data_IF_488651721475
#
_entry.id   IF_488651721475
#
_cell.length_a   1.000
_cell.length_b   1.000
_cell.length_c   1.000
_cell.angle_alpha   90.00
_cell.angle_beta   90.00
_cell.angle_gamma   90.00
#
_symmetry.space_group_name_H-M   'P 1'
#
loop_
_entity.id
_entity.type
_entity.pdbx_description
1 polymer ?
#
# COMPACT_ATOMS: atom_id res chain seq x y z
N UNK A 1 -52.41 7.02 49.42
CA UNK A 1 -51.37 5.62 49.27
C UNK A 1 -50.67 5.57 47.92
N UNK A 2 -49.63 5.51 48.14
CA UNK A 2 -48.48 4.99 46.96
C UNK A 2 -48.87 4.72 45.89
N UNK A 3 -48.03 4.76 44.42
CA UNK A 3 -47.70 3.89 43.41
C UNK A 3 -47.00 4.79 42.34
N UNK A 4 -46.42 4.63 42.17
CA UNK A 4 -45.14 4.92 41.38
C UNK A 4 -45.05 3.76 40.60
N UNK A 5 -45.28 3.69 39.36
CA UNK A 5 -44.93 2.86 38.43
C UNK A 5 -43.94 3.27 37.46
N UNK A 6 -42.65 3.13 37.94
CA UNK A 6 -42.01 3.21 36.40
C UNK A 6 -41.68 1.99 36.17
N UNK A 7 -41.97 1.68 34.57
CA UNK A 7 -41.20 0.44 33.91
C UNK A 7 -41.55 0.82 32.53
N UNK A 8 -40.65 0.78 31.61
CA UNK A 8 -40.71 0.32 30.36
C UNK A 8 -39.51 1.06 29.03
N UNK A 9 -38.21 1.04 29.60
CA UNK A 9 -36.85 1.36 28.75
C UNK A 9 -36.97 -0.52 28.35
N UNK A 10 -37.75 -0.36 27.41
CA UNK A 10 -37.32 -1.90 26.71
C UNK A 10 -36.80 -1.97 25.95
N UNK A 11 -35.10 -2.33 25.17
CA UNK A 11 -34.66 -2.81 24.49
C UNK A 11 -34.44 -1.99 22.78
N UNK A 12 -33.56 -1.56 23.18
CA UNK A 12 -32.46 -0.83 21.55
C UNK A 12 -31.20 -1.47 21.29
N UNK A 13 -31.44 -2.77 21.83
CA UNK A 13 -29.95 -3.25 21.49
C UNK A 13 -29.96 -4.65 20.38
N UNK A 14 -30.36 -4.55 19.16
CA UNK A 14 -30.29 -5.33 18.06
C UNK A 14 -30.05 -5.21 16.77
N UNK A 15 -28.58 -4.27 16.44
CA UNK A 15 -28.04 -4.14 15.57
C UNK A 15 -27.22 -4.01 14.73
N UNK A 16 -25.92 -5.14 15.62
CA UNK A 16 -24.72 -5.26 14.73
C UNK A 16 -24.64 -6.27 14.55
N UNK A 17 -25.05 -6.79 13.44
CA UNK A 17 -24.40 -8.28 13.49
C UNK A 17 -25.68 -8.87 11.86
N UNK A 18 -25.53 -7.84 11.00
CA UNK A 18 -26.26 -8.29 9.57
C UNK A 18 -25.23 -8.04 8.62
N UNK A 19 -23.78 -7.81 8.42
CA UNK A 19 -22.58 -7.45 7.38
C UNK A 19 -21.34 -7.68 7.66
N UNK A 20 -21.42 -8.62 8.78
CA UNK A 20 -20.17 -9.10 9.31
C UNK A 20 -19.48 -10.04 8.29
N UNK A 21 -18.58 -9.43 7.40
CA UNK A 21 -17.29 -10.32 6.85
C UNK A 21 -16.63 -10.81 7.91
N UNK A 22 -16.68 -12.34 7.95
CA UNK A 22 -16.08 -13.31 9.44
C UNK A 22 -15.03 -12.82 9.04
N UNK A 23 -14.14 -12.22 10.01
CA UNK A 23 -12.47 -12.44 9.93
C UNK A 23 -12.24 -14.15 9.80
N UNK A 24 -11.23 -14.43 9.44
CA UNK A 24 -10.36 -15.77 9.91
C UNK A 24 -9.75 -15.65 10.57
N UNK A 25 -9.62 -17.00 11.31
CA UNK A 25 -8.59 -17.17 12.41
C UNK A 25 -7.31 -16.68 12.46
N UNK A 26 -6.72 -15.96 13.06
CA UNK A 26 -5.24 -15.02 12.69
C UNK A 26 -4.26 -16.29 13.06
N UNK A 27 -3.37 -16.65 12.18
CA UNK A 27 -2.26 -17.45 12.33
C UNK A 27 -1.20 -16.86 13.59
N UNK A 28 -1.09 -17.80 14.66
CA UNK A 28 -0.34 -17.86 15.96
C UNK A 28 0.79 -17.30 15.94
N UNK A 29 1.59 -17.26 14.51
CA UNK A 29 2.86 -17.04 14.47
C UNK A 29 3.05 -15.43 14.12
N UNK A 30 2.24 -14.70 13.98
CA UNK A 30 1.44 -13.36 13.88
C UNK A 30 0.77 -12.72 14.95
N UNK A 31 1.24 -13.19 16.01
CA UNK A 31 0.38 -12.90 17.17
C UNK A 31 1.21 -11.99 17.71
N UNK A 32 0.61 -10.62 18.40
CA UNK A 32 1.29 -9.51 19.04
C UNK A 32 1.87 -8.61 17.45
N UNK A 33 1.05 -8.83 16.76
CA UNK A 33 1.22 -7.68 15.06
C UNK A 33 0.44 -6.63 16.10
N UNK A 34 1.12 -5.44 15.61
CA UNK A 34 0.94 -4.20 16.02
C UNK A 34 -0.56 -3.68 15.20
N UNK A 35 -0.64 -3.98 14.09
CA UNK A 35 -2.02 -3.98 13.49
C UNK A 35 -2.29 -5.26 12.68
N UNK A 36 -3.62 -5.53 12.77
CA UNK A 36 -3.68 -6.97 11.92
C UNK A 36 -5.24 -6.27 10.94
N UNK A 37 -4.54 -6.77 9.82
CA UNK A 37 -5.34 -6.04 8.34
C UNK A 37 -6.73 -7.07 8.09
N UNK A 38 -7.69 -6.94 8.02
CA UNK A 38 -9.22 -7.72 7.96
C UNK A 38 -8.82 -8.38 6.74
N UNK A 39 -10.00 -9.33 6.59
CA UNK A 39 -10.15 -10.03 5.47
C UNK A 39 -10.65 -9.22 4.55
N UNK A 40 -11.60 -8.60 4.65
CA UNK A 40 -12.26 -7.58 3.75
C UNK A 40 -11.75 -6.68 3.27
N UNK A 41 -10.57 -5.49 4.19
CA UNK A 41 -9.90 -4.96 3.42
C UNK A 41 -8.20 -5.43 2.48
N UNK A 42 -8.22 -6.81 3.00
CA UNK A 42 -7.08 -7.21 2.48
C UNK A 42 -7.33 -8.02 0.80
N UNK A 43 -8.84 -7.99 1.01
CA UNK A 43 -9.56 -8.81 -0.57
C UNK A 43 -9.48 -7.15 -1.39
N UNK A 44 -9.99 -5.93 -0.43
CA UNK A 44 -10.33 -4.94 -1.34
C UNK A 44 -9.04 -5.02 -2.03
N UNK A 45 -7.50 -4.48 -1.14
CA UNK A 45 -6.59 -4.62 -1.72
C UNK A 45 -6.10 -5.00 -2.83
N UNK A 46 -5.95 -6.36 -2.68
CA UNK A 46 -5.67 -7.37 -3.82
C UNK A 46 -6.35 -6.95 -4.91
N UNK A 47 -7.70 -6.25 -5.08
CA UNK A 47 -8.64 -6.05 -6.18
C UNK A 47 -7.82 -4.71 -6.93
N UNK A 48 -7.50 -3.80 -5.81
CA UNK A 48 -7.13 -2.46 -6.19
C UNK A 48 -5.80 -2.49 -6.59
N UNK A 49 -4.91 -3.53 -6.02
CA UNK A 49 -3.45 -3.42 -6.70
C UNK A 49 -3.54 -4.64 -7.78
N UNK A 50 -4.50 -5.27 -8.05
CA UNK A 50 -4.59 -6.11 -9.45
C UNK A 50 -4.95 -4.77 -10.57
N UNK A 51 -5.83 -3.67 -10.39
CA UNK A 51 -6.46 -2.94 -10.89
C UNK A 51 -5.03 -2.15 -11.30
N UNK A 52 -4.43 -1.95 -10.25
CA UNK A 52 -3.32 -0.61 -10.39
C UNK A 52 -2.26 -1.75 -11.40
N UNK A 53 -2.07 -2.43 -11.46
CA UNK A 53 -0.59 -3.35 -12.13
C UNK A 53 -1.27 -3.19 -13.62
N UNK A 54 -2.59 -3.66 -13.41
CA UNK A 54 -3.00 -3.85 -14.86
C UNK A 54 -3.52 -2.71 -15.78
N UNK A 55 -3.44 -1.57 -15.26
CA UNK A 55 -3.10 0.33 -15.29
C UNK A 55 -1.70 0.16 -15.64
N UNK A 56 -1.06 0.12 -14.77
CA UNK A 56 0.32 1.49 -14.92
C UNK A 56 1.75 0.48 -15.91
N UNK A 57 1.32 -1.12 -15.82
CA UNK A 57 2.25 -1.71 -16.26
C UNK A 57 0.98 -3.38 -17.29
N UNK A 58 0.98 -2.64 -18.12
CA UNK A 58 -0.11 -3.59 -19.07
C UNK A 58 0.55 -4.44 -19.42
N UNK A 59 1.93 -4.62 -20.09
CA UNK A 59 2.73 -5.43 -20.64
C UNK A 59 3.63 -6.25 -19.64
N UNK A 60 3.46 -5.82 -18.28
CA UNK A 60 4.72 -6.46 -17.19
C UNK A 60 4.62 -7.70 -17.65
N UNK A 61 5.92 -8.83 -17.40
CA UNK A 61 6.36 -10.24 -17.53
C UNK A 61 7.31 -10.12 -15.88
N UNK A 62 7.02 -11.42 -15.67
CA UNK A 62 7.33 -11.79 -14.69
C UNK A 62 9.48 -11.76 -14.87
N UNK A 63 9.75 -11.61 -16.21
CA UNK A 63 10.87 -11.44 -16.54
C UNK A 63 11.34 -9.88 -16.38
N UNK A 64 10.57 -9.07 -16.71
CA UNK A 64 10.38 -7.74 -16.70
C UNK A 64 10.63 -6.68 -15.39
N UNK A 65 9.73 -7.65 -14.45
CA UNK A 65 9.83 -7.35 -13.43
C UNK A 65 11.21 -7.88 -12.54
N UNK A 66 11.70 -8.72 -12.34
CA UNK A 66 13.25 -9.14 -12.11
C UNK A 66 14.59 -8.45 -12.49
N UNK A 67 14.23 -7.43 -13.58
CA UNK A 67 15.13 -7.08 -13.70
C UNK A 67 15.31 -5.43 -13.69
N UNK A 68 13.96 -4.75 -13.01
CA UNK A 68 13.44 -3.82 -12.30
C UNK A 68 15.02 -2.86 -11.69
N UNK A 69 15.03 -1.84 -12.24
CA UNK A 69 15.88 -0.95 -11.57
C UNK A 69 15.51 -0.76 -9.77
N UNK A 70 16.54 -0.11 -8.95
CA UNK A 70 15.89 0.32 -7.40
C UNK A 70 14.83 1.23 -8.19
N UNK A 71 14.40 2.02 -8.69
CA UNK A 71 13.81 3.37 -8.68
C UNK A 71 12.42 2.43 -9.58
N UNK A 72 12.51 1.97 -10.12
CA UNK A 72 11.47 1.23 -11.09
C UNK A 72 10.69 0.25 -9.98
N UNK A 73 11.60 -0.60 -8.92
CA UNK A 73 10.86 -1.44 -8.12
C UNK A 73 10.32 -0.72 -7.15
N UNK A 74 11.15 0.74 -6.79
CA UNK A 74 10.04 1.50 -5.74
C UNK A 74 8.98 1.72 -6.59
N UNK A 75 9.04 2.39 -7.26
CA UNK A 75 7.53 2.95 -8.21
C UNK A 75 6.16 1.32 -8.07
N UNK A 76 7.27 0.74 -8.86
CA UNK A 76 6.00 -0.36 -8.84
C UNK A 76 5.23 -1.01 -7.54
N UNK A 77 6.30 -0.81 -6.39
CA UNK A 77 5.67 -1.32 -5.01
C UNK A 77 4.59 -0.26 -4.37
N UNK A 78 5.50 1.10 -4.71
CA UNK A 78 4.15 2.18 -4.31
C UNK A 78 2.95 1.97 -4.72
N UNK A 79 2.67 2.00 -5.95
CA UNK A 79 1.72 2.11 -6.93
C UNK A 79 0.70 0.80 -7.48
N UNK A 80 1.38 -0.20 -7.35
CA UNK A 80 0.67 -1.31 -7.08
C UNK A 80 0.14 -2.10 -5.47
N UNK A 81 0.69 -1.31 -4.64
CA UNK A 81 1.06 -2.15 -3.05
C UNK A 81 0.61 -1.11 -2.30
N UNK A 82 0.80 -0.46 -2.13
CA UNK A 82 0.90 0.52 -0.66
C UNK A 82 0.01 2.20 -1.39
N UNK A 83 0.10 2.46 -2.07
CA UNK A 83 -0.83 3.55 -2.68
C UNK A 83 -2.52 3.05 -3.06
N UNK A 84 -2.47 1.81 -2.64
CA UNK A 84 -4.03 1.10 -3.05
C UNK A 84 -4.22 0.57 -1.36
N UNK A 85 -3.29 0.10 -0.61
CA UNK A 85 -3.48 0.32 0.88
C UNK A 85 -3.81 0.96 1.72
N UNK A 86 -2.86 1.98 1.23
CA UNK A 86 -3.04 3.71 1.83
C UNK A 86 -4.22 4.29 1.52
N UNK A 87 -5.26 3.42 0.52
CA UNK A 87 -6.60 4.28 0.06
C UNK A 87 -7.92 3.70 1.00
N UNK A 88 -7.50 2.05 1.14
CA UNK A 88 -7.97 1.47 2.04
C UNK A 88 -8.08 1.57 3.46
N UNK A 89 -7.25 1.33 3.82
CA UNK A 89 -6.79 1.65 5.46
C UNK A 89 -6.45 2.74 6.08
N UNK A 90 -5.91 3.84 5.18
CA UNK A 90 -5.21 5.11 5.35
C UNK A 90 -3.65 5.25 5.99
N UNK A 91 -2.98 6.40 5.53
CA UNK A 91 -1.50 6.39 5.44
C UNK A 91 -1.05 5.81 7.22
N UNK A 92 -2.03 6.53 8.25
CA UNK A 92 -1.46 6.11 9.41
C UNK A 92 -0.93 4.79 9.88
N UNK A 93 -1.99 3.74 9.45
CA UNK A 93 -2.46 2.38 9.54
C UNK A 93 -1.03 1.94 8.55
N UNK A 94 -0.95 2.17 7.32
CA UNK A 94 0.40 1.60 6.59
C UNK A 94 1.78 1.80 7.03
N UNK A 95 2.09 2.81 7.99
CA UNK A 95 2.98 3.09 8.56
C UNK A 95 3.05 2.53 10.03
N UNK A 96 2.07 2.09 10.57
CA UNK A 96 1.90 1.04 11.70
C UNK A 96 2.67 -0.18 10.95
N UNK A 97 1.71 -0.67 9.70
CA UNK A 97 2.26 -2.09 9.36
C UNK A 97 3.72 -1.62 8.83
N UNK A 98 3.82 -1.00 7.99
CA UNK A 98 5.55 -0.78 8.02
C UNK A 98 6.29 -0.71 8.73
N UNK A 99 6.19 0.05 9.73
CA UNK A 99 7.18 -0.28 11.24
C UNK A 99 7.10 -1.38 11.80
N UNK A 100 6.30 -2.16 11.61
CA UNK A 100 6.14 -3.43 12.46
C UNK A 100 6.43 -4.78 11.28
N UNK A 101 7.44 -5.67 11.43
CA UNK A 101 7.99 -6.66 10.80
C UNK A 101 6.56 -8.13 10.77
N UNK A 102 6.07 -8.27 12.34
CA UNK A 102 5.01 -8.65 12.21
C UNK A 102 3.84 -8.68 11.47
N UNK A 103 3.05 -7.34 11.50
CA UNK A 103 1.98 -6.81 11.04
C UNK A 103 2.34 -6.73 9.42
N UNK A 104 3.79 -6.05 9.04
CA UNK A 104 3.79 -6.63 7.16
C UNK A 104 3.83 -8.04 7.07
N UNK A 105 4.25 -9.27 7.55
CA UNK A 105 4.67 -10.07 7.23
C UNK A 105 2.69 -10.85 7.20
N UNK A 106 2.05 -10.34 8.46
CA UNK A 106 0.73 -10.79 8.30
C UNK A 106 -0.34 -9.90 7.45
N UNK A 107 -0.34 -8.69 7.06
CA UNK A 107 -0.66 -8.25 6.00
C UNK A 107 -0.22 -8.87 4.35
N UNK A 108 1.05 -9.29 4.29
CA UNK A 108 1.45 -9.96 3.28
C UNK A 108 0.33 -11.61 2.91
N UNK A 109 0.45 -12.00 4.43
CA UNK A 109 0.32 -13.39 4.16
C UNK A 109 -1.32 -13.11 3.74
N UNK A 110 -2.16 -12.03 4.26
CA UNK A 110 -3.59 -12.09 4.28
C UNK A 110 -3.91 -11.71 2.28
N UNK A 111 -2.55 -10.65 1.79
CA UNK A 111 -2.55 -9.97 0.63
C UNK A 111 -2.81 -11.22 -0.24
N UNK A 112 -1.56 -12.16 0.12
CA UNK A 112 -1.38 -13.71 -1.22
C UNK A 112 -2.38 -14.94 -1.26
N UNK A 113 -3.06 -14.82 0.52
CA UNK A 113 -4.32 -15.46 0.62
C UNK A 113 -5.21 -14.73 -0.65
N UNK A 114 -5.61 -13.10 -0.68
CA UNK A 114 -6.70 -13.03 -1.48
C UNK A 114 -6.49 -12.83 -2.94
N UNK A 115 -4.88 -12.64 -3.00
CA UNK A 115 -4.94 -12.46 -4.49
C UNK A 115 -4.87 -13.25 -5.53
N UNK A 116 -4.81 -14.75 -5.02
CA UNK A 116 -5.07 -16.13 -5.68
C UNK A 116 -6.15 -16.20 -5.94
N UNK A 117 -7.60 -15.69 -4.50
CA UNK A 117 -8.85 -16.04 -4.64
C UNK A 117 -9.65 -15.04 -6.06
N UNK A 118 -9.14 -13.39 -5.88
CA UNK A 118 -9.52 -12.66 -6.95
C UNK A 118 -9.01 -12.65 -7.94
N UNK A 119 -9.98 -13.64 -8.54
CA UNK A 119 -9.54 -14.48 -10.12
C UNK A 119 -9.17 -12.74 -10.79
N UNK A 120 -10.12 -12.98 -12.33
CA UNK A 120 -10.18 -11.45 -13.40
C UNK A 120 -10.50 -10.08 -12.40
N UNK A 121 -10.42 -9.32 -12.15
CA UNK A 121 -10.71 -8.36 -11.82
C UNK A 121 -11.25 -7.10 -12.74
N UNK A 122 -12.32 -6.14 -12.80
CA UNK A 122 -12.90 -5.35 -13.73
C UNK A 122 -12.10 -4.23 -14.09
N UNK A 123 -11.03 -3.84 -14.92
CA UNK A 123 -9.95 -2.87 -15.03
C UNK A 123 -10.64 -1.49 -14.74
N UNK A 124 -9.79 -0.49 -14.23
CA UNK A 124 -10.40 0.78 -13.72
C UNK A 124 -11.41 1.86 -15.39
N UNK A 125 -11.65 2.72 -15.54
CA UNK A 125 -12.01 3.13 -16.27
C UNK A 125 -10.34 3.80 -16.63
N UNK A 126 -10.74 4.23 -17.82
CA UNK A 126 -9.77 4.79 -18.42
C UNK A 126 -9.67 6.09 -17.95
N UNK A 127 -9.97 7.17 -18.22
CA UNK A 127 -9.56 8.32 -17.37
C UNK A 127 -9.08 8.10 -16.42
N UNK A 128 -9.58 6.81 -14.85
CA UNK A 128 -8.67 6.87 -14.06
C UNK A 128 -7.35 6.33 -14.17
N UNK A 129 -7.35 5.29 -15.36
CA UNK A 129 -6.08 4.98 -15.77
C UNK A 129 -5.31 5.77 -15.99
N UNK A 130 -5.33 6.49 -17.39
CA UNK A 130 -4.94 7.71 -17.79
C UNK A 130 -4.25 8.41 -16.68
N UNK A 131 -4.78 9.01 -15.44
CA UNK A 131 -4.18 9.89 -14.42
C UNK A 131 -3.24 8.98 -13.25
N UNK A 132 -3.57 7.79 -13.04
CA UNK A 132 -2.45 6.93 -12.78
C UNK A 132 -1.23 6.47 -13.41
N UNK A 133 -1.08 6.37 -14.64
CA UNK A 133 -0.11 6.48 -15.05
C UNK A 133 0.93 7.52 -15.65
N UNK A 134 -0.11 8.82 -15.72
CA UNK A 134 0.90 9.95 -15.66
C UNK A 134 1.51 10.01 -14.07
N UNK A 135 1.13 9.69 -13.46
CA UNK A 135 1.25 9.89 -11.60
C UNK A 135 2.85 8.93 -11.64
N UNK A 136 2.61 8.13 -12.24
CA UNK A 136 3.19 7.00 -11.81
C UNK A 136 4.85 6.89 -12.76
N UNK A 137 4.83 8.04 -14.37
CA UNK A 137 5.72 7.94 -14.70
C UNK A 137 6.05 9.29 -14.05
N UNK A 138 5.53 9.85 -13.93
CA UNK A 138 5.81 12.01 -13.47
C UNK A 138 6.72 11.34 -12.05
N UNK A 139 6.47 10.56 -11.13
CA UNK A 139 7.11 9.95 -9.62
C UNK A 139 8.12 9.39 -10.03
N UNK A 140 8.47 7.93 -11.20
CA UNK A 140 9.28 7.87 -11.44
C UNK A 140 10.57 8.58 -12.45
N UNK A 141 10.12 9.52 -13.23
CA UNK A 141 10.87 10.61 -13.46
C UNK A 141 11.95 11.30 -11.79
N UNK A 142 10.97 11.60 -11.14
CA UNK A 142 11.70 12.21 -10.06
C UNK A 142 12.35 11.80 -9.08
N UNK A 143 11.94 10.18 -8.86
CA UNK A 143 12.79 9.51 -7.96
C UNK A 143 14.32 8.98 -9.33
N UNK A 144 14.02 8.78 -9.98
CA UNK A 144 15.43 8.51 -11.32
C UNK A 144 16.21 10.50 -11.17
N UNK A 145 16.00 11.15 -10.68
CA UNK A 145 16.31 12.77 -10.54
C UNK A 145 16.06 13.49 -11.97
N UNK A 146 15.52 12.76 -12.62
CA UNK A 146 15.19 13.81 -13.99
C UNK A 146 14.29 14.86 -14.22
N UNK A 147 13.40 14.93 -12.64
CA UNK A 147 13.04 16.31 -12.59
C UNK A 147 14.10 17.04 -11.36
N UNK A 148 14.37 18.39 -11.28
CA UNK A 148 15.46 18.85 -10.38
C UNK A 148 14.51 20.23 -10.14
N UNK A 149 13.35 20.47 -9.33
CA UNK A 149 13.37 21.31 -8.68
C UNK A 149 12.18 21.02 -7.47
N UNK A 150 12.96 21.41 -5.96
CA UNK A 150 11.68 21.19 -5.15
C UNK A 150 12.32 22.85 -4.05
N UNK A 151 13.13 23.94 -4.61
CA UNK A 151 13.82 25.03 -4.25
C UNK A 151 13.87 25.13 -2.45
N UNK A 152 15.02 24.87 -1.97
CA UNK A 152 16.16 25.86 -2.49
C UNK A 152 17.36 25.34 -2.85
N UNK A 153 17.98 25.35 -3.62
CA UNK A 153 19.41 25.04 -4.30
C UNK A 153 20.74 26.56 -3.72
N UNK A 154 21.33 26.03 -3.32
CA UNK A 154 22.87 25.46 -4.03
C UNK A 154 24.11 24.87 -2.62
N UNK A 155 23.99 23.53 -2.70
CA UNK A 155 25.07 23.53 -2.19
C UNK A 155 25.99 22.88 -3.19
N UNK A 156 26.85 23.82 -3.74
CA UNK A 156 28.16 23.61 -4.88
C UNK A 156 29.00 23.58 -3.66
N UNK A 157 30.01 22.39 -4.53
CA UNK A 157 31.57 22.69 -4.03
C UNK A 157 32.38 24.19 -4.70
N UNK A 158 33.17 24.08 -3.63
CA UNK A 158 34.19 25.24 -4.27
C UNK A 158 34.36 25.77 -5.39
N UNK A 159 34.35 24.46 -6.30
CA UNK A 159 34.73 24.17 -7.82
C UNK A 159 33.72 24.38 -8.96
N UNK A 160 32.16 24.69 -8.08
CA UNK A 160 31.21 25.35 -8.63
C UNK A 160 30.55 23.41 -9.77
N UNK A 161 30.64 22.79 -8.84
CA UNK A 161 30.08 21.25 -9.24
C UNK A 161 28.96 20.98 -8.49
N UNK A 162 27.74 20.09 -8.54
CA UNK A 162 26.90 19.68 -8.00
C UNK A 162 27.11 18.47 -6.79
N UNK A 163 26.95 18.79 -5.85
CA UNK A 163 27.33 18.07 -4.87
C UNK A 163 26.65 16.63 -4.82
N UNK A 164 25.56 16.43 -5.89
CA UNK A 164 25.15 14.99 -5.68
C UNK A 164 24.88 14.52 -7.36
N UNK A 165 25.60 13.53 -7.72
CA UNK A 165 25.18 13.04 -9.06
C UNK A 165 23.76 11.94 -9.43
N UNK A 166 23.96 11.56 -8.14
CA UNK A 166 22.35 10.72 -8.17
C UNK A 166 21.59 11.31 -7.84
N UNK A 167 19.77 11.17 -8.57
CA UNK A 167 18.84 11.34 -7.92
C UNK A 167 18.63 10.99 -6.71
N UNK A 168 17.45 11.67 -6.24
CA UNK A 168 16.76 12.01 -4.87
C UNK A 168 17.14 10.36 -4.09
N UNK A 169 18.33 10.46 -3.21
CA UNK A 169 19.43 9.69 -2.66
C UNK A 169 18.63 8.77 -2.15
N UNK A 170 17.63 7.48 -3.39
CA UNK A 170 17.37 6.28 -3.44
C UNK A 170 18.56 5.35 -2.84
N UNK A 171 20.48 5.34 -2.62
CA UNK A 171 20.83 4.75 -2.31
C UNK A 171 21.21 4.83 -1.07
N UNK A 172 21.04 5.93 -0.02
CA UNK A 172 20.86 6.18 1.46
C UNK A 172 19.60 6.64 2.45
N UNK A 173 17.88 6.24 1.77
CA UNK A 173 16.98 6.18 2.54
C UNK A 173 16.91 5.07 2.48
N UNK A 174 16.53 5.14 3.88
CA UNK A 174 15.70 3.66 4.97
C UNK A 174 14.40 3.13 4.37
N UNK A 175 13.82 4.52 3.83
CA UNK A 175 11.77 4.04 3.66
C UNK A 175 12.03 3.71 2.15
N UNK A 176 12.90 4.15 1.71
CA UNK A 176 13.03 3.71 0.00
C UNK A 176 13.41 1.85 -0.12
N UNK A 177 14.20 1.50 0.76
CA UNK A 177 14.85 0.22 1.38
C UNK A 177 13.65 -0.54 1.60
N UNK A 178 12.60 -0.03 2.87
CA UNK A 178 12.13 -0.37 3.20
C UNK A 178 10.51 -0.87 2.78
N UNK A 179 10.28 -0.08 1.59
CA UNK A 179 9.11 0.04 0.42
C UNK A 179 9.55 -1.47 -0.51
N UNK A 180 10.81 -1.08 -1.11
CA UNK A 180 11.59 -2.16 -1.99
C UNK A 180 11.16 -3.92 -1.19
N UNK A 181 12.19 -3.81 -0.04
CA UNK A 181 11.97 -5.08 0.51
C UNK A 181 10.43 -5.57 0.43
N UNK A 182 9.50 -4.64 1.33
CA UNK A 182 8.10 -5.26 1.82
C UNK A 182 7.48 -5.70 0.30
N UNK A 183 7.94 -4.49 -0.86
CA UNK A 183 7.11 -4.91 -1.86
C UNK A 183 7.31 -6.07 -3.02
N UNK A 184 8.49 -6.69 -2.25
CA UNK A 184 9.44 -7.51 -3.15
C UNK A 184 8.65 -8.91 -2.31
N UNK A 185 8.33 -8.86 -1.09
CA UNK A 185 7.86 -9.81 -0.15
C UNK A 185 6.59 -10.05 -0.26
N UNK A 186 5.67 -9.05 -1.19
CA UNK A 186 4.35 -9.21 -1.64
C UNK A 186 4.49 -9.61 -2.95
N UNK A 187 6.02 -10.39 -4.03
CA UNK A 187 5.66 -10.51 -5.35
C UNK A 187 5.31 -12.18 -5.07
N UNK A 188 6.57 -12.59 -4.26
CA UNK A 188 7.22 -13.87 -3.77
C UNK A 188 5.82 -14.64 -3.11
#
# INVERSE_FOLDING_TARGET
>A
MKLIATLGVAALLSGCSMFGSSQSAIPGEFAGADYQLSDQDAKQWAIASKQAEQCVYPNLTRILQQHFSKEDSYIHSQYVFFYPLEKIIGDQYVKIIQGDEKSMNYASYQFKKFRTEVGNVEPLTEQACLKLRNEARDDLAVVKGQYKNGMVEVQKNEDGTPKNPDGIATNENKFFFDIIKWGSMLLL
#
